data_IF_033553368188
#
_entry.id   IF_033553368188
#
_cell.length_a   1.000
_cell.length_b   1.000
_cell.length_c   1.000
_cell.angle_alpha   90.00
_cell.angle_beta   90.00
_cell.angle_gamma   90.00
#
_symmetry.space_group_name_H-M   'P 1'
#
loop_
_entity.id
_entity.type
_entity.pdbx_description
1 polymer ?
#
# COMPACT_ATOMS: atom_id res chain seq x y z
N UNK A 1 -8.40 -1.05 5.26
CA UNK A 1 -8.86 -2.40 3.94
C UNK A 1 -9.73 -2.05 3.42
N UNK A 2 -10.14 -1.99 2.08
CA UNK A 2 -11.16 -1.98 1.37
C UNK A 2 -11.17 -3.21 1.01
N UNK A 3 -12.73 -3.70 1.08
CA UNK A 3 -12.87 -5.10 0.74
C UNK A 3 -13.14 -5.21 -0.89
N UNK A 4 -12.21 -5.59 -1.88
CA UNK A 4 -12.12 -5.41 -3.02
C UNK A 4 -12.72 -6.50 -3.56
N UNK A 5 -13.28 -6.71 -5.04
CA UNK A 5 -13.86 -7.58 -5.68
C UNK A 5 -13.97 -7.59 -6.98
N UNK A 6 -14.31 -8.83 -7.77
CA UNK A 6 -14.33 -9.13 -9.08
C UNK A 6 -12.70 -9.85 -9.59
N UNK A 7 -11.61 -8.89 -10.77
CA UNK A 7 -10.42 -9.75 -10.77
C UNK A 7 -9.46 -8.98 -10.07
N UNK A 8 -9.41 -9.39 -8.92
CA UNK A 8 -7.88 -9.03 -7.78
C UNK A 8 -7.29 -10.03 -7.57
N UNK A 9 -7.31 -11.23 -8.21
CA UNK A 9 -6.36 -12.70 -7.84
C UNK A 9 -5.25 -12.22 -9.30
N UNK A 10 -4.00 -13.07 -8.73
CA UNK A 10 -2.82 -13.11 -10.21
C UNK A 10 -2.89 -11.41 -9.92
N UNK A 11 -2.60 -10.83 -8.79
CA UNK A 11 -1.87 -9.08 -9.28
C UNK A 11 -0.72 -9.64 -8.34
N UNK A 12 0.45 -9.33 -9.31
CA UNK A 12 1.97 -8.46 -8.51
C UNK A 12 2.45 -7.69 -9.13
N UNK A 13 2.53 -6.86 -8.22
CA UNK A 13 3.62 -5.33 -8.04
C UNK A 13 2.74 -4.78 -8.76
N UNK A 14 1.42 -4.24 -8.11
CA UNK A 14 0.68 -3.24 -9.05
C UNK A 14 0.97 -1.86 -8.46
N UNK A 15 0.61 -1.04 -9.52
CA UNK A 15 0.82 0.12 -10.26
C UNK A 15 -0.30 1.10 -10.26
N UNK A 16 -0.79 1.81 -9.69
CA UNK A 16 -2.31 2.67 -10.14
C UNK A 16 -2.17 4.03 -10.58
N UNK A 17 -3.09 4.11 -11.68
CA UNK A 17 -3.23 5.90 -12.35
C UNK A 17 -4.87 5.66 -12.45
N UNK A 18 -5.24 7.16 -11.90
CA UNK A 18 -6.74 7.83 -11.88
C UNK A 18 -6.35 8.33 -13.24
N UNK A 19 -7.43 7.91 -14.21
CA UNK A 19 -7.58 9.03 -15.45
C UNK A 19 -8.75 8.85 -15.62
N UNK A 20 -9.71 10.09 -16.61
CA UNK A 20 -11.21 10.24 -17.10
C UNK A 20 -12.08 9.48 -16.05
N UNK A 21 -11.89 9.39 -14.80
CA UNK A 21 -12.87 9.25 -13.58
C UNK A 21 -12.74 7.45 -13.42
N UNK A 22 -12.01 6.78 -13.96
CA UNK A 22 -11.42 5.55 -13.76
C UNK A 22 -10.19 5.59 -13.12
N UNK A 23 -9.81 4.31 -12.29
CA UNK A 23 -8.38 3.39 -11.72
C UNK A 23 -8.23 2.30 -12.79
N UNK A 24 -7.15 2.50 -13.32
CA UNK A 24 -5.86 2.01 -13.95
C UNK A 24 -5.17 0.91 -13.36
N UNK A 25 -5.10 -0.32 -13.36
CA UNK A 25 -4.00 -1.68 -12.18
C UNK A 25 -3.43 -1.56 -13.47
N UNK A 26 -2.02 -1.88 -13.30
CA UNK A 26 -0.89 -2.23 -14.21
C UNK A 26 -0.12 -3.08 -13.08
N UNK A 27 0.64 -4.38 -13.98
CA UNK A 27 1.21 -5.46 -12.58
C UNK A 27 1.90 -6.39 -13.40
N UNK A 28 2.85 -7.28 -12.67
CA UNK A 28 3.71 -8.49 -13.29
C UNK A 28 2.53 -9.09 -13.65
N UNK A 29 3.29 -10.05 -14.82
CA UNK A 29 2.66 -10.68 -15.60
C UNK A 29 2.67 -11.37 -16.76
N UNK A 30 1.98 -11.81 -17.26
CA UNK A 30 2.00 -12.19 -18.74
C UNK A 30 1.55 -11.06 -19.79
N UNK A 31 2.33 -10.32 -20.16
CA UNK A 31 2.09 -9.30 -21.31
C UNK A 31 2.29 -7.90 -20.52
N UNK A 32 2.48 -7.60 -19.19
CA UNK A 32 1.78 -6.69 -18.10
C UNK A 32 0.49 -6.74 -18.10
N UNK A 33 -0.56 -7.46 -17.50
CA UNK A 33 -1.90 -7.44 -17.17
C UNK A 33 -2.53 -6.10 -16.64
N UNK A 34 -3.99 -5.83 -17.59
CA UNK A 34 -3.99 -4.53 -17.01
C UNK A 34 -5.82 -4.72 -16.43
N UNK A 35 -5.89 -4.08 -15.73
CA UNK A 35 -7.58 -4.31 -14.85
C UNK A 35 -7.92 -2.69 -14.87
N UNK A 36 -8.98 -2.41 -14.57
CA UNK A 36 -10.07 -1.35 -14.32
C UNK A 36 -10.46 -1.73 -13.40
N UNK A 37 -10.92 -0.27 -12.73
CA UNK A 37 -12.25 0.28 -11.92
C UNK A 37 -13.26 1.17 -12.03
N UNK A 38 -14.32 1.04 -11.74
CA UNK A 38 -15.32 2.79 -11.92
C UNK A 38 -14.96 3.29 -10.47
N UNK A 39 -15.04 2.73 -9.51
CA UNK A 39 -15.44 2.62 -8.07
C UNK A 39 -13.81 2.72 -6.82
N UNK A 40 -12.74 2.31 -7.43
CA UNK A 40 -11.63 1.19 -6.72
C UNK A 40 -12.05 0.40 -6.00
N UNK A 41 -13.49 -0.06 -6.24
CA UNK A 41 -13.65 -1.60 -5.51
C UNK A 41 -13.77 -2.93 -5.86
N UNK A 42 -14.70 -2.50 -7.49
CA UNK A 42 -14.72 -4.07 -8.69
C UNK A 42 -14.19 -3.63 -9.46
N UNK A 43 -13.04 -4.40 -9.38
CA UNK A 43 -11.90 -4.89 -10.57
C UNK A 43 -12.25 -5.63 -11.56
N UNK A 44 -12.16 -5.39 -12.92
CA UNK A 44 -12.18 -6.07 -13.98
C UNK A 44 -10.98 -6.17 -15.23
N UNK A 45 -10.41 -7.14 -15.23
CA UNK A 45 -9.48 -8.10 -15.80
C UNK A 45 -9.84 -6.95 -17.14
N UNK A 46 -8.80 -6.46 -18.06
CA UNK A 46 -9.40 -5.95 -19.53
C UNK A 46 -8.67 -7.14 -20.29
N UNK A 47 -7.22 -7.01 -20.59
CA UNK A 47 -6.36 -6.92 -21.17
C UNK A 47 -4.57 -6.96 -20.91
N UNK A 48 -3.82 -7.75 -21.79
CA UNK A 48 -2.24 -7.48 -21.34
C UNK A 48 -1.96 -6.20 -22.44
N UNK A 49 -1.04 -5.89 -22.38
CA UNK A 49 -0.59 -4.51 -22.76
C UNK A 49 0.42 -4.86 -23.83
N UNK A 50 1.10 -5.71 -23.73
CA UNK A 50 1.67 -6.42 -24.72
C UNK A 50 1.36 -8.07 -25.16
N UNK A 51 1.07 -8.15 -26.35
CA UNK A 51 0.49 -9.28 -26.81
C UNK A 51 1.58 -10.43 -27.27
N UNK A 52 3.08 -9.56 -27.92
CA UNK A 52 4.66 -10.36 -27.66
C UNK A 52 5.08 -9.06 -27.34
N UNK A 53 6.29 -9.27 -26.10
CA UNK A 53 7.16 -8.45 -25.77
C UNK A 53 8.09 -8.09 -27.12
N UNK A 54 8.25 -6.65 -26.61
CA UNK A 54 9.45 -5.90 -27.41
C UNK A 54 10.25 -6.63 -28.27
N UNK A 55 10.49 -7.23 -29.48
CA UNK A 55 11.67 -8.05 -30.00
C UNK A 55 13.22 -7.37 -29.50
N UNK A 56 13.23 -6.52 -29.27
CA UNK A 56 14.37 -6.13 -28.12
C UNK A 56 14.81 -6.83 -26.85
N UNK A 57 13.79 -7.02 -26.50
CA UNK A 57 14.25 -7.72 -24.99
C UNK A 57 14.83 -8.71 -24.98
N UNK A 58 14.95 -9.88 -26.65
CA UNK A 58 15.74 -10.92 -26.22
C UNK A 58 16.80 -10.36 -27.06
N UNK A 59 17.47 -9.54 -27.95
CA UNK A 59 18.65 -9.06 -27.75
C UNK A 59 19.36 -8.47 -26.36
N UNK A 60 19.05 -7.92 -25.69
CA UNK A 60 19.19 -7.23 -24.20
C UNK A 60 19.68 -8.34 -23.51
N UNK A 61 18.11 -9.23 -23.08
CA UNK A 61 18.47 -9.86 -22.07
C UNK A 61 17.37 -11.26 -22.33
N UNK A 62 18.32 -11.73 -23.07
CA UNK A 62 17.67 -13.27 -23.29
C UNK A 62 17.59 -14.16 -22.32
N UNK A 63 15.94 -14.77 -22.71
CA UNK A 63 15.55 -15.73 -21.79
C UNK A 63 14.48 -14.91 -20.76
N UNK A 64 14.37 -13.82 -20.53
CA UNK A 64 12.62 -13.21 -20.45
C UNK A 64 11.85 -14.01 -20.78
N UNK A 65 10.88 -14.47 -20.17
CA UNK A 65 9.32 -15.12 -20.18
C UNK A 65 8.24 -13.60 -20.00
N UNK A 66 8.45 -13.04 -19.22
CA UNK A 66 7.65 -11.91 -19.02
C UNK A 66 7.79 -10.58 -18.26
N UNK A 67 7.44 -9.52 -18.45
CA UNK A 67 7.46 -8.29 -17.99
C UNK A 67 7.09 -8.13 -16.71
N UNK A 68 7.82 -7.30 -15.70
CA UNK A 68 7.48 -7.42 -14.35
C UNK A 68 7.82 -5.74 -13.53
N UNK A 69 7.11 -5.83 -12.78
CA UNK A 69 6.81 -4.12 -12.09
C UNK A 69 6.75 -3.02 -12.86
N UNK A 70 5.73 -3.12 -13.50
CA UNK A 70 5.32 -1.70 -14.25
C UNK A 70 5.04 -0.70 -13.49
N UNK A 71 5.48 0.49 -13.45
CA UNK A 71 5.01 2.13 -13.08
C UNK A 71 4.26 2.51 -14.25
N UNK A 72 3.22 3.48 -14.23
CA UNK A 72 2.99 4.30 -14.92
C UNK A 72 2.97 5.97 -14.38
N UNK A 73 3.05 6.80 -15.31
CA UNK A 73 3.71 8.28 -15.11
C UNK A 73 3.15 8.33 -16.53
N UNK A 74 2.31 9.76 -16.07
CA UNK A 74 2.07 11.21 -16.98
C UNK A 74 3.22 12.19 -17.56
N UNK A 75 3.97 12.71 -17.84
CA UNK A 75 4.62 13.33 -18.85
C UNK A 75 4.89 13.44 -20.12
N UNK A 76 5.17 14.99 -20.59
CA UNK A 76 5.02 15.21 -22.16
C UNK A 76 4.37 14.93 -23.09
N UNK A 77 2.91 14.98 -22.54
CA UNK A 77 1.76 14.61 -22.93
C UNK A 77 1.38 13.54 -23.33
N UNK A 78 2.42 12.26 -22.66
CA UNK A 78 1.70 10.84 -22.84
C UNK A 78 1.91 10.28 -21.47
N UNK A 79 0.86 9.09 -21.65
CA UNK A 79 1.22 8.48 -20.01
C UNK A 79 2.34 6.99 -20.74
N UNK A 80 3.39 6.75 -20.08
CA UNK A 80 4.89 6.44 -19.94
C UNK A 80 4.60 5.17 -19.23
N UNK A 81 4.43 3.57 -19.55
CA UNK A 81 4.67 2.71 -18.71
C UNK A 81 6.07 2.29 -18.61
N UNK A 82 6.85 2.20 -17.64
CA UNK A 82 8.08 1.52 -17.74
C UNK A 82 7.74 -0.24 -17.06
N UNK A 83 8.40 -0.56 -17.55
CA UNK A 83 8.64 -2.35 -17.29
C UNK A 83 9.62 -2.75 -17.05
N UNK A 84 9.94 -3.79 -16.16
CA UNK A 84 11.30 -4.39 -15.83
C UNK A 84 11.44 -6.04 -16.84
N UNK A 85 12.42 -6.28 -17.79
CA UNK A 85 12.72 -7.48 -18.55
C UNK A 85 14.33 -7.95 -17.60
N UNK A 86 13.86 -9.70 -16.92
CA UNK A 86 15.13 -9.52 -15.99
C UNK A 86 14.82 -11.30 -16.28
N UNK A 87 15.58 -12.01 -15.70
CA UNK A 87 15.49 -12.99 -14.95
C UNK A 87 15.91 -13.72 -13.74
N UNK A 88 15.18 -14.70 -12.82
CA UNK A 88 15.64 -14.64 -11.64
C UNK A 88 16.93 -14.52 -11.26
N UNK A 89 17.27 -14.21 -10.03
CA UNK A 89 18.70 -14.13 -10.00
C UNK A 89 19.64 -13.52 -10.32
N UNK A 90 19.17 -12.66 -11.64
CA UNK A 90 20.33 -11.71 -12.21
C UNK A 90 20.44 -10.85 -12.04
N UNK A 91 21.49 -9.98 -12.07
CA UNK A 91 21.96 -8.52 -12.25
C UNK A 91 21.54 -7.85 -13.58
N UNK A 92 21.85 -8.89 -14.75
CA UNK A 92 22.07 -8.31 -15.99
C UNK A 92 20.11 -8.21 -16.15
N UNK A 93 19.71 -6.48 -16.43
CA UNK A 93 18.59 -7.02 -16.50
C UNK A 93 18.20 -5.17 -17.55
N UNK A 94 16.65 -5.38 -17.80
CA UNK A 94 16.67 -3.90 -18.59
C UNK A 94 15.30 -3.14 -17.73
N UNK A 95 15.11 -2.13 -18.07
CA UNK A 95 13.85 -1.32 -17.88
C UNK A 95 13.97 -0.97 -19.04
N UNK A 96 12.33 -1.20 -19.42
CA UNK A 96 11.93 -1.06 -20.68
C UNK A 96 10.57 0.45 -20.73
N UNK A 97 10.23 0.99 -21.47
CA UNK A 97 8.95 1.69 -21.95
C UNK A 97 8.56 1.83 -23.02
N UNK A 98 7.07 1.66 -22.78
CA UNK A 98 5.74 1.81 -23.68
C UNK A 98 4.92 2.91 -23.52
N UNK A 99 4.40 3.93 -24.35
CA UNK A 99 3.79 4.80 -24.12
C UNK A 99 2.48 5.26 -24.91
N UNK A 100 1.37 5.82 -24.42
CA UNK A 100 0.43 5.69 -25.54
C UNK A 100 -0.05 7.22 -24.61
N UNK A 101 -1.37 7.91 -25.59
CA UNK A 101 -1.73 8.96 -25.59
C UNK A 101 -3.10 8.92 -24.36
N UNK A 102 -3.77 7.85 -24.33
CA UNK A 102 -5.36 7.61 -23.69
C UNK A 102 -5.15 6.06 -22.89
N UNK A 103 -5.37 5.93 -21.69
CA UNK A 103 -5.34 5.11 -20.95
C UNK A 103 -6.77 4.61 -21.11
N UNK A 104 -6.42 2.97 -21.23
CA UNK A 104 -7.56 2.48 -21.67
C UNK A 104 -8.11 2.30 -23.29
N UNK A 105 -6.89 2.42 -24.11
CA UNK A 105 -7.13 2.53 -25.67
C UNK A 105 -6.27 1.62 -25.68
N UNK A 106 -5.86 1.51 -27.12
CA UNK A 106 -5.36 0.52 -27.66
C UNK A 106 -4.02 0.81 -28.36
N UNK A 107 -3.45 1.96 -28.15
CA UNK A 107 -2.85 3.20 -28.66
C UNK A 107 -0.98 2.76 -27.85
N UNK A 108 -0.81 1.76 -27.72
CA UNK A 108 0.80 1.77 -26.80
C UNK A 108 1.74 1.99 -28.18
N UNK A 109 2.52 2.05 -28.16
CA UNK A 109 3.79 2.12 -28.89
C UNK A 109 4.82 1.68 -27.95
N UNK A 110 5.94 0.88 -28.10
CA UNK A 110 7.07 0.42 -27.72
C UNK A 110 7.94 1.64 -27.85
N UNK A 111 8.49 2.31 -26.75
CA UNK A 111 9.43 3.38 -26.67
C UNK A 111 10.89 2.84 -26.40
N UNK A 112 10.97 1.65 -26.36
CA UNK A 112 12.75 0.77 -26.33
C UNK A 112 13.26 0.82 -25.28
N UNK A 113 14.61 -0.03 -24.72
CA UNK A 113 15.21 0.38 -23.50
C UNK A 113 15.62 1.99 -23.19
N UNK A 114 15.37 1.89 -21.91
CA UNK A 114 15.49 2.79 -21.11
C UNK A 114 16.79 2.91 -20.55
N UNK A 115 17.00 2.02 -19.57
CA UNK A 115 18.72 1.48 -18.62
C UNK A 115 18.64 0.43 -18.45
N UNK A 116 20.19 -0.55 -18.46
CA UNK A 116 20.31 -1.78 -18.67
C UNK A 116 21.62 -1.88 -17.62
N UNK A 117 21.15 -2.62 -16.20
CA UNK A 117 22.27 -3.30 -15.78
C UNK A 117 22.80 -4.51 -15.95
N UNK A 118 24.68 -4.49 -15.85
CA UNK A 118 25.06 -5.57 -16.15
C UNK A 118 25.57 -6.34 -15.20
N UNK A 119 25.86 -7.68 -15.58
CA UNK A 119 26.39 -8.39 -13.63
C UNK A 119 28.09 -7.64 -13.41
N UNK A 120 27.57 -7.36 -12.17
CA UNK A 120 28.67 -6.49 -11.42
C UNK A 120 28.79 -5.07 -11.29
N UNK A 121 27.56 -4.57 -11.89
CA UNK A 121 27.11 -3.18 -11.47
C UNK A 121 26.24 -3.56 -9.56
N UNK A 122 26.09 -2.05 -9.52
CA UNK A 122 25.89 -1.96 -7.57
C UNK A 122 24.77 -2.56 -7.58
N UNK A 123 23.62 -2.49 -8.34
CA UNK A 123 22.25 -2.68 -8.68
C UNK A 123 21.79 -3.57 -9.62
N UNK A 124 20.39 -3.33 -9.32
CA UNK A 124 19.73 -4.13 -10.33
C UNK A 124 18.56 -3.22 -11.25
N UNK A 125 18.59 -3.25 -12.75
CA UNK A 125 18.03 -2.27 -13.02
C UNK A 125 16.31 -2.97 -13.19
N UNK A 126 15.53 -3.58 -12.59
CA UNK A 126 14.24 -3.25 -12.37
C UNK A 126 13.22 -2.86 -10.89
N UNK A 127 12.24 -2.87 -11.17
CA UNK A 127 11.44 -2.23 -10.31
C UNK A 127 11.58 -0.75 -10.62
N UNK A 128 11.15 0.02 -11.18
CA UNK A 128 11.10 0.98 -12.25
C UNK A 128 9.65 2.06 -10.97
N UNK A 129 10.23 3.00 -10.60
CA UNK A 129 9.39 4.29 -10.48
C UNK A 129 9.74 5.20 -11.18
N UNK A 130 9.08 6.14 -11.29
CA UNK A 130 9.10 7.46 -12.02
C UNK A 130 8.65 8.89 -11.29
N UNK A 131 9.46 9.60 -10.77
CA UNK A 131 8.95 11.02 -10.16
C UNK A 131 8.67 12.13 -10.99
N UNK A 132 7.79 12.53 -11.08
CA UNK A 132 8.11 13.64 -11.96
C UNK A 132 7.60 15.39 -11.69
N UNK A 133 8.98 16.02 -11.52
CA UNK A 133 8.71 17.22 -10.64
C UNK A 133 8.18 18.56 -11.27
N UNK A 134 7.85 19.13 -10.52
CA UNK A 134 6.93 20.31 -10.51
C UNK A 134 7.18 20.93 -12.05
N UNK A 135 8.94 21.25 -12.48
CA UNK A 135 9.40 21.40 -13.46
C UNK A 135 9.20 20.29 -14.74
N UNK A 136 8.66 19.76 -14.51
CA UNK A 136 8.49 18.28 -15.85
C UNK A 136 9.27 17.46 -15.98
N UNK A 137 10.60 17.44 -15.06
CA UNK A 137 11.66 16.39 -14.83
C UNK A 137 11.30 15.34 -14.73
N UNK A 138 11.11 14.35 -14.88
CA UNK A 138 11.47 12.97 -14.79
C UNK A 138 12.71 12.51 -13.89
N UNK A 139 12.30 11.21 -13.01
CA UNK A 139 13.50 10.72 -12.16
C UNK A 139 12.69 9.55 -11.98
N UNK A 140 14.13 8.76 -12.37
CA UNK A 140 13.71 7.27 -12.15
C UNK A 140 14.59 7.20 -10.66
N UNK A 141 13.33 6.13 -10.32
CA UNK A 141 13.86 5.45 -9.17
C UNK A 141 13.85 3.99 -9.55
N UNK A 142 15.01 2.87 -9.14
CA UNK A 142 14.64 1.53 -9.18
C UNK A 142 15.65 1.02 -8.09
N UNK A 143 15.82 -0.46 -8.42
CA UNK A 143 16.33 -1.45 -7.77
C UNK A 143 15.59 -2.49 -7.24
N UNK A 144 16.08 -3.84 -6.82
CA UNK A 144 15.82 -4.95 -6.24
C UNK A 144 17.13 -5.92 -5.88
N UNK A 145 17.27 -5.59 -4.46
CA UNK A 145 18.22 -6.54 -3.57
C UNK A 145 19.86 -5.80 -4.28
N UNK A 146 20.94 -6.45 -4.23
CA UNK A 146 22.37 -5.73 -4.18
C UNK A 146 22.32 -4.70 -3.37
N UNK A 147 23.07 -3.47 -3.71
CA UNK A 147 23.33 -2.53 -3.04
C UNK A 147 22.17 -1.57 -2.46
N UNK A 148 20.78 -2.10 -3.56
CA UNK A 148 20.01 -1.36 -2.72
C UNK A 148 18.99 -0.48 -4.05
N UNK A 149 18.58 0.52 -3.31
CA UNK A 149 17.63 1.34 -4.27
C UNK A 149 18.28 2.77 -4.93
N UNK A 150 18.32 2.89 -6.21
CA UNK A 150 19.17 3.92 -7.27
C UNK A 150 17.93 5.17 -7.39
N UNK A 151 18.74 6.44 -7.61
CA UNK A 151 17.81 7.69 -8.64
C UNK A 151 18.51 7.56 -9.56
N UNK A 152 17.95 8.23 -10.69
CA UNK A 152 18.72 8.29 -11.63
C UNK A 152 17.54 10.01 -12.73
N UNK A 153 18.73 10.59 -12.94
CA UNK A 153 17.70 11.42 -13.63
C UNK A 153 17.54 11.31 -15.02
N UNK A 154 15.95 11.45 -15.96
CA UNK A 154 15.52 11.30 -17.15
C UNK A 154 15.65 12.32 -17.80
N UNK A 155 15.80 12.45 -19.11
CA UNK A 155 15.36 13.47 -20.33
C UNK A 155 14.08 13.39 -20.31
N UNK A 156 13.61 14.75 -20.19
CA UNK A 156 11.87 15.33 -20.34
C UNK A 156 11.50 14.59 -21.60
N UNK A 157 12.20 14.66 -22.68
CA UNK A 157 11.27 14.72 -23.71
C UNK A 157 11.54 12.97 -24.39
N UNK A 158 12.84 12.03 -24.42
CA UNK A 158 12.97 11.16 -23.97
C UNK A 158 12.54 10.05 -23.39
N UNK A 159 12.94 9.90 -22.33
CA UNK A 159 12.20 9.27 -20.84
C UNK A 159 13.46 8.28 -20.99
N UNK A 160 14.56 8.95 -21.26
CA UNK A 160 16.01 7.75 -21.03
C UNK A 160 16.73 8.42 -20.16
N UNK A 161 17.87 8.34 -19.34
CA UNK A 161 18.94 8.91 -18.70
C UNK A 161 19.45 10.18 -19.36
N UNK A 162 19.65 11.05 -18.90
CA UNK A 162 20.54 12.17 -19.33
C UNK A 162 21.93 11.80 -19.35
N UNK A 163 22.69 12.52 -20.44
CA UNK A 163 23.93 11.83 -20.65
C UNK A 163 25.10 12.16 -19.54
N UNK A 164 25.92 10.96 -19.20
CA UNK A 164 26.64 11.06 -17.45
C UNK A 164 25.80 11.13 -16.58
N UNK A 165 24.80 10.39 -16.40
CA UNK A 165 24.00 10.38 -15.55
C UNK A 165 24.20 9.29 -14.71
N UNK A 166 25.14 9.19 -13.32
CA UNK A 166 25.11 8.29 -12.59
C UNK A 166 24.11 7.66 -11.84
N UNK A 167 24.03 6.97 -11.46
CA UNK A 167 23.15 6.47 -10.73
C UNK A 167 23.31 6.52 -8.89
N UNK A 168 22.34 6.96 -8.19
CA UNK A 168 22.98 7.85 -6.82
C UNK A 168 21.80 6.33 -5.77
N UNK A 169 22.83 5.88 -5.08
CA UNK A 169 21.89 5.11 -4.26
C UNK A 169 21.36 5.48 -3.09
N UNK A 170 20.40 5.38 -2.80
CA UNK A 170 19.48 6.39 -1.84
C UNK A 170 18.72 5.96 -0.72
N UNK A 171 18.81 4.36 -0.95
CA UNK A 171 18.45 3.53 0.36
C UNK A 171 19.19 2.02 0.29
N UNK A 172 19.56 1.36 1.24
CA UNK A 172 20.14 0.00 1.40
C UNK A 172 19.54 -0.55 2.48
N UNK A 173 19.81 -1.86 2.69
CA UNK A 173 19.74 -2.81 3.39
C UNK A 173 21.02 -3.35 4.21
N UNK A 174 22.16 -2.72 5.05
CA UNK A 174 22.94 -3.28 5.20
C UNK A 174 23.18 -4.51 5.90
N UNK A 175 23.45 -6.23 6.22
CA UNK A 175 22.79 -7.23 6.62
C UNK A 175 22.32 -7.86 6.15
N UNK A 176 21.73 -7.39 4.88
CA UNK A 176 20.75 -7.99 4.19
C UNK A 176 20.46 -7.70 2.57
N UNK A 177 20.69 -7.90 1.67
CA UNK A 177 20.53 -7.11 0.49
C UNK A 177 18.66 -7.37 0.15
N UNK A 178 18.08 -7.94 0.71
CA UNK A 178 16.19 -7.95 0.33
C UNK A 178 15.85 -6.31 1.07
N UNK A 179 15.73 -5.77 0.18
CA UNK A 179 15.30 -4.35 -0.41
C UNK A 179 15.27 -4.43 -1.76
N UNK A 180 13.60 -4.21 -1.73
CA UNK A 180 13.12 -3.61 -3.88
C UNK A 180 12.00 -3.00 -3.63
N UNK A 181 11.48 -2.72 -5.05
CA UNK A 181 10.13 -1.84 -5.36
C UNK A 181 9.92 -0.78 -4.80
N UNK A 182 10.94 0.55 -5.23
CA UNK A 182 10.88 1.99 -4.72
C UNK A 182 9.83 2.66 -5.10
N UNK A 183 8.86 3.50 -4.47
CA UNK A 183 8.06 4.33 -5.11
C UNK A 183 7.78 5.62 -4.14
N UNK A 184 8.33 6.83 -5.16
CA UNK A 184 8.23 8.39 -4.67
C UNK A 184 7.13 8.85 -4.43
N UNK A 185 6.54 9.30 -3.37
CA UNK A 185 5.51 10.13 -3.15
C UNK A 185 6.27 11.61 -2.91
N UNK A 186 5.75 13.19 -3.09
CA UNK A 186 5.42 14.06 -2.80
C UNK A 186 4.60 14.56 -1.95
N UNK A 187 4.77 14.84 -1.11
CA UNK A 187 3.80 15.80 0.27
C UNK A 187 4.26 16.36 1.09
N UNK A 188 3.16 17.61 1.44
CA UNK A 188 3.71 18.65 2.32
C UNK A 188 5.46 19.09 2.70
N UNK A 189 5.55 19.05 1.34
CA UNK A 189 7.18 19.28 1.08
C UNK A 189 8.03 18.55 1.77
N UNK A 190 7.99 17.40 1.95
CA UNK A 190 8.87 16.09 1.60
C UNK A 190 8.61 15.09 0.71
N UNK A 191 9.24 14.43 0.13
CA UNK A 191 9.71 12.98 -0.50
C UNK A 191 9.54 11.89 0.39
N UNK A 192 8.63 11.07 0.62
CA UNK A 192 8.49 9.87 0.91
C UNK A 192 9.24 8.89 -0.19
N UNK A 193 9.87 7.86 0.13
CA UNK A 193 10.71 6.67 -0.47
C UNK A 193 9.75 5.62 0.22
N UNK A 194 9.16 4.94 -0.16
CA UNK A 194 8.50 3.68 0.26
C UNK A 194 9.51 2.99 -0.75
N UNK A 195 9.79 1.59 0.39
CA UNK A 195 10.65 0.23 -0.36
C UNK A 195 9.94 -0.73 0.34
N UNK A 196 9.93 -1.96 -0.10
CA UNK A 196 9.78 -3.39 0.29
C UNK A 196 10.95 -4.36 1.08
N UNK A 197 11.15 -4.38 2.01
CA UNK A 197 11.93 -5.22 2.53
C UNK A 197 11.50 -6.15 3.05
N UNK A 198 12.77 -7.30 3.18
CA UNK A 198 12.45 -9.15 3.03
C UNK A 198 12.00 -9.41 1.96
N UNK A 199 10.92 -10.72 1.96
CA UNK A 199 11.28 -11.94 0.80
C UNK A 199 9.63 -11.88 0.40
N UNK A 200 9.68 -11.35 -1.07
CA UNK A 200 8.10 -12.13 -1.69
C UNK A 200 8.00 -13.21 -1.84
N UNK A 201 6.91 -13.97 -2.70
CA UNK A 201 7.22 -14.50 -3.54
C UNK A 201 7.33 -16.19 -3.47
N UNK A 202 6.71 -16.28 -1.94
CA UNK A 202 6.94 -17.04 -0.57
C UNK A 202 5.56 -17.86 -0.21
N UNK A 203 4.33 -17.66 -0.97
CA UNK A 203 2.81 -17.47 -0.79
C UNK A 203 2.62 -17.15 0.44
N UNK A 204 2.27 -17.83 1.13
CA UNK A 204 1.64 -17.99 2.60
C UNK A 204 3.14 -17.64 3.74
N UNK A 205 4.14 -18.02 3.41
CA UNK A 205 5.49 -17.65 4.03
C UNK A 205 6.00 -16.31 3.73
N UNK A 206 5.61 -15.24 2.68
CA UNK A 206 6.26 -14.28 2.67
C UNK A 206 6.12 -13.57 3.50
N UNK A 207 7.33 -12.70 4.12
CA UNK A 207 8.09 -12.00 4.89
C UNK A 207 8.14 -10.26 4.79
N UNK A 208 7.29 -10.38 3.69
CA UNK A 208 7.55 -9.17 3.29
C UNK A 208 6.84 -7.70 3.77
N UNK A 209 7.69 -6.59 3.50
CA UNK A 209 6.76 -5.11 4.15
C UNK A 209 7.20 -4.28 3.71
N UNK A 210 6.42 -3.45 3.22
CA UNK A 210 6.28 -2.12 3.30
C UNK A 210 6.81 -1.23 4.17
N UNK A 211 8.02 -0.51 3.90
CA UNK A 211 8.91 0.75 5.05
C UNK A 211 8.60 1.80 4.01
N UNK A 212 8.88 3.05 4.62
CA UNK A 212 9.33 4.39 4.27
C UNK A 212 10.44 5.19 4.78
N UNK A 213 10.86 5.67 4.49
CA UNK A 213 11.76 7.09 4.78
C UNK A 213 11.29 8.69 4.03
N UNK A 214 11.56 9.30 4.32
CA UNK A 214 11.36 10.85 4.04
C UNK A 214 12.45 11.24 4.18
N UNK A 215 12.53 12.70 2.80
CA UNK A 215 13.76 13.67 2.36
C UNK A 215 13.09 14.92 2.37
N UNK A 216 13.75 16.25 2.66
CA UNK A 216 13.37 17.67 2.13
C UNK A 216 14.06 17.27 0.86
N UNK A 217 15.21 17.01 0.19
CA UNK A 217 15.43 16.58 -1.33
C UNK A 217 14.77 15.19 -1.56
N UNK A 218 14.78 15.27 -3.24
CA UNK A 218 14.78 14.49 -3.85
C UNK A 218 15.19 12.97 -3.28
N UNK A 219 17.04 13.42 -3.87
CA UNK A 219 18.06 12.71 -3.78
C UNK A 219 18.58 12.18 -2.16
N UNK A 220 17.81 12.50 -0.90
CA UNK A 220 17.83 12.10 0.24
C UNK A 220 18.92 13.48 0.96
N UNK A 221 19.55 12.68 1.83
CA UNK A 221 19.36 12.01 2.55
C UNK A 221 18.00 11.24 3.25
N UNK A 222 17.49 9.88 3.23
CA UNK A 222 16.32 9.71 3.44
C UNK A 222 16.26 9.32 5.10
N UNK A 223 15.44 9.54 5.88
CA UNK A 223 15.61 8.80 7.07
C UNK A 223 13.82 8.30 7.76
N UNK A 224 13.91 7.29 8.53
CA UNK A 224 12.79 7.26 9.10
C UNK A 224 12.10 8.25 10.65
N UNK A 225 10.89 7.44 11.06
CA UNK A 225 9.97 8.30 11.98
C UNK A 225 11.66 8.12 13.15
N UNK A 226 12.15 7.36 13.21
CA UNK A 226 13.22 7.82 14.74
C UNK A 226 14.46 8.33 14.41
N UNK A 227 14.55 8.57 13.02
CA UNK A 227 15.86 9.47 12.32
C UNK A 227 16.81 8.66 11.90
N UNK A 228 16.49 7.02 11.85
CA UNK A 228 17.55 6.37 10.85
C UNK A 228 17.41 6.40 10.03
N UNK A 229 18.77 6.86 9.10
CA UNK A 229 19.11 6.41 7.85
C UNK A 229 18.47 5.59 6.81
N UNK A 230 17.44 5.94 5.91
CA UNK A 230 17.81 4.33 4.56
C UNK A 230 18.89 4.05 4.43
N UNK A 231 19.60 4.12 3.81
CA UNK A 231 21.28 3.91 3.50
C UNK A 231 21.74 2.91 5.08
N UNK A 232 21.34 2.82 5.81
CA UNK A 232 21.52 2.30 7.10
C UNK A 232 20.72 1.45 7.60
N UNK A 233 19.63 0.37 6.59
CA UNK A 233 18.74 0.17 6.58
C UNK A 233 17.56 0.54 7.57
N UNK A 234 17.40 1.63 7.61
CA UNK A 234 15.97 2.00 8.64
C UNK A 234 14.89 2.29 7.71
N UNK A 235 13.83 2.53 8.31
CA UNK A 235 12.38 2.52 7.27
C UNK A 235 11.42 2.27 8.09
N UNK A 236 10.65 3.20 8.29
CA UNK A 236 8.85 3.27 8.94
C UNK A 236 8.26 1.98 8.54
N UNK A 237 8.00 1.08 9.46
CA UNK A 237 6.68 0.11 8.36
C UNK A 237 5.08 0.48 8.16
N UNK A 238 4.88 0.61 6.81
CA UNK A 238 3.49 0.86 6.60
C UNK A 238 2.57 0.05 6.65
N UNK A 239 3.44 -1.17 6.09
CA UNK A 239 2.18 -2.73 5.96
C UNK A 239 3.18 -3.96 6.36
N UNK A 240 2.71 -4.76 7.32
CA UNK A 240 3.30 -5.44 7.26
C UNK A 240 2.62 -7.30 6.95
N UNK A 241 2.61 -8.38 7.26
CA UNK A 241 1.48 -9.61 7.50
C UNK A 241 0.63 -8.96 8.78
N UNK A 242 -0.67 -9.52 8.22
CA UNK A 242 -1.72 -9.25 9.34
C UNK A 242 -3.04 -10.39 8.71
N UNK A 243 -3.59 -10.90 9.73
CA UNK A 243 -4.37 -12.23 9.42
C UNK A 243 -4.30 -12.73 8.14
N UNK A 244 -5.68 -12.67 7.10
CA UNK A 244 -5.35 -13.41 5.93
C UNK A 244 -3.87 -13.31 4.87
N UNK A 245 -3.32 -11.60 5.31
CA UNK A 245 -2.47 -10.82 4.38
C UNK A 245 -1.15 -11.52 4.32
N UNK A 246 -0.59 -11.66 3.53
CA UNK A 246 1.18 -12.25 3.95
C UNK A 246 1.74 -11.44 2.93
N UNK A 247 2.81 -10.78 3.71
CA UNK A 247 3.91 -10.04 2.87
C UNK A 247 2.81 -8.78 2.25
N UNK A 248 2.42 -7.53 2.77
CA UNK A 248 1.75 -7.02 2.24
C UNK A 248 3.03 -6.08 1.49
N UNK A 249 3.40 -5.50 0.09
CA UNK A 249 4.25 -4.88 -0.43
C UNK A 249 4.46 -5.03 -2.02
N UNK A 250 6.18 -4.54 -2.46
CA UNK A 250 5.64 -3.52 -3.57
C UNK A 250 4.43 -2.55 -3.72
N UNK A 251 4.75 -1.94 -2.66
CA UNK A 251 3.40 -0.57 -3.29
C UNK A 251 3.86 0.48 -4.08
N UNK A 252 2.28 0.92 -4.51
CA UNK A 252 2.13 2.09 -4.90
C UNK A 252 1.14 2.91 -4.15
N UNK A 253 1.60 4.36 -4.64
CA UNK A 253 0.74 5.49 -3.76
C UNK A 253 -0.04 6.66 -4.75
N UNK A 254 -1.01 6.69 -4.59
CA UNK A 254 -1.96 7.79 -5.23
C UNK A 254 -2.34 8.41 -4.31
N UNK A 255 -2.28 9.59 -4.28
CA UNK A 255 -3.22 10.37 -3.00
C UNK A 255 -3.01 10.37 -1.57
N UNK A 256 -3.91 9.27 -1.02
CA UNK A 256 -4.28 8.92 -0.20
C UNK A 256 -4.32 7.16 0.23
N UNK A 257 -4.74 6.66 -1.28
CA UNK A 257 -4.64 5.41 -1.92
C UNK A 257 -3.32 4.67 -1.96
N UNK A 258 -3.51 3.59 -0.98
CA UNK A 258 -2.41 2.73 -1.03
C UNK A 258 -2.59 1.57 -1.53
N UNK A 259 -1.96 0.82 -2.31
CA UNK A 259 -2.05 -0.25 -3.09
C UNK A 259 -0.87 -1.09 -3.15
N UNK A 260 -0.71 -2.55 -2.99
CA UNK A 260 0.32 -3.70 -3.00
C UNK A 260 -0.18 -4.35 -3.60
N UNK A 261 0.01 -5.56 -3.90
CA UNK A 261 -0.26 -7.25 -3.66
C UNK A 261 0.47 -7.70 -2.24
N UNK A 262 -0.34 -8.38 -1.95
CA UNK A 262 -0.02 -9.28 -0.55
C UNK A 262 -1.02 -10.64 -1.05
N UNK A 263 0.06 -12.21 -0.73
CA UNK A 263 -0.29 -13.92 -0.75
C UNK A 263 -1.22 -13.74 0.56
N UNK A 264 -2.81 -14.53 -0.06
CA UNK A 264 -3.71 -14.57 0.81
C UNK A 264 -3.77 -15.33 1.26
N UNK A 265 -3.69 -15.57 2.44
CA UNK A 265 -3.66 -17.01 3.08
C UNK A 265 -5.25 -18.04 3.27
N UNK A 266 -6.21 -17.01 2.92
CA UNK A 266 -7.73 -17.86 2.72
C UNK A 266 -7.52 -18.45 1.19
N UNK A 267 -6.32 -18.01 0.20
CA UNK A 267 -6.80 -18.28 -1.31
C UNK A 267 -5.24 -18.96 -1.23
N UNK A 268 -4.93 -19.82 -0.73
CA UNK A 268 -3.34 -20.40 -0.92
C UNK A 268 -2.36 -19.90 -1.31
N UNK A 269 -2.64 -19.00 -0.66
CA UNK A 269 -1.19 -17.77 -0.94
C UNK A 269 -1.42 -16.64 -2.46
N UNK A 270 -2.43 -16.95 -3.17
CA UNK A 270 -2.46 -16.39 -4.28
C UNK A 270 -1.85 -14.93 -4.36
N UNK A 271 -0.91 -13.94 -5.05
CA UNK A 271 -1.02 -13.07 -4.96
C UNK A 271 -1.96 -12.05 -5.10
N UNK A 272 -2.85 -11.43 -4.40
CA UNK A 272 -4.20 -10.56 -4.82
C UNK A 272 -3.60 -8.87 -4.57
N UNK A 273 -4.41 -8.41 -4.82
CA UNK A 273 -4.29 -6.77 -4.91
C UNK A 273 -4.74 -6.56 -3.72
N UNK A 274 -4.31 -5.42 -2.99
CA UNK A 274 -4.50 -5.10 -1.79
C UNK A 274 -4.72 -3.43 -1.75
N UNK A 275 -5.68 -3.21 -1.34
CA UNK A 275 -5.59 -1.66 -0.86
C UNK A 275 -6.35 -1.22 0.34
N UNK A 276 -5.94 -0.05 0.61
CA UNK A 276 -6.22 0.62 2.22
C UNK A 276 -5.74 2.14 1.66
N UNK A 277 -6.46 2.77 2.55
CA UNK A 277 -6.01 3.92 2.76
C UNK A 277 -5.11 4.23 3.31
N UNK A 278 -4.12 5.69 2.99
CA UNK A 278 -3.53 5.96 4.19
C UNK A 278 -3.88 7.08 5.37
N UNK A 279 -3.61 7.25 6.16
CA UNK A 279 -3.81 8.24 7.55
C UNK A 279 -2.33 8.40 7.75
N UNK A 280 -2.20 9.56 8.09
CA UNK A 280 -1.16 10.92 8.43
C UNK A 280 -0.87 11.32 9.80
N UNK A 281 0.17 10.47 10.80
CA UNK A 281 0.26 10.91 11.91
C UNK A 281 1.45 11.70 12.20
N UNK A 282 1.56 12.64 12.32
CA UNK A 282 2.71 13.27 12.18
C UNK A 282 3.10 13.63 11.17
N UNK A 283 2.46 13.61 9.90
CA UNK A 283 3.36 13.22 8.72
C UNK A 283 4.17 12.45 8.08
N UNK A 284 3.48 11.21 9.28
CA UNK A 284 4.18 9.92 9.13
C UNK A 284 3.21 8.98 8.26
N UNK A 285 2.65 8.00 7.28
CA UNK A 285 1.83 7.32 6.60
C UNK A 285 1.97 6.04 7.55
N UNK A 286 0.16 5.47 7.79
CA UNK A 286 -0.08 4.37 8.37
C UNK A 286 -1.26 4.38 7.55
N UNK A 287 -0.90 2.83 7.15
CA UNK A 287 -2.38 1.94 6.81
C UNK A 287 -3.70 2.45 7.55
N UNK A 288 -4.76 3.49 6.79
CA UNK A 288 -5.94 3.14 7.60
C UNK A 288 -6.46 1.81 8.18
N UNK A 289 -6.31 1.54 9.71
CA UNK A 289 -7.15 0.17 9.88
C UNK A 289 -8.45 0.35 9.63
N UNK A 290 -9.06 -0.74 9.39
CA UNK A 290 -10.37 -1.24 9.21
C UNK A 290 -10.23 -2.30 10.03
N UNK A 291 -9.11 -2.77 10.47
CA UNK A 291 -8.94 -3.81 11.95
C UNK A 291 -10.09 -3.75 13.07
N UNK A 292 -10.80 -2.37 13.16
CA UNK A 292 -11.77 -2.10 13.88
C UNK A 292 -12.82 -3.40 12.98
N UNK A 293 -12.76 -3.61 12.37
CA UNK A 293 -14.35 -4.81 11.96
C UNK A 293 -14.03 -6.02 12.37
N UNK A 294 -12.90 -6.57 13.15
CA UNK A 294 -13.09 -8.17 13.83
C UNK A 294 -12.50 -7.98 15.57
N UNK A 295 -11.77 -7.13 15.88
CA UNK A 295 -11.18 -7.73 17.32
C UNK A 295 -12.47 -7.43 18.04
N UNK A 296 -13.72 -7.17 17.62
CA UNK A 296 -15.05 -7.71 18.98
C UNK A 296 -16.05 -8.12 18.79
N UNK A 297 -15.97 -9.21 17.22
CA UNK A 297 -17.19 -9.16 16.63
C UNK A 297 -18.13 -10.19 17.47
N UNK A 298 -17.52 -10.79 18.77
CA UNK A 298 -18.25 -11.52 19.63
C UNK A 298 -19.25 -10.41 20.78
N UNK A 299 -18.67 -9.48 20.74
CA UNK A 299 -19.93 -8.57 21.36
C UNK A 299 -20.60 -7.49 20.75
N UNK A 300 -20.24 -7.49 19.26
CA UNK A 300 -20.63 -6.46 18.30
C UNK A 300 -22.25 -7.03 17.94
N UNK A 301 -22.99 -6.18 18.31
CA UNK A 301 -24.56 -6.76 18.15
C UNK A 301 -25.83 -5.53 18.73
N UNK A 302 -26.90 -6.08 18.95
CA UNK A 302 -28.04 -5.53 20.05
C UNK A 302 -27.85 -5.41 21.60
N UNK A 303 -28.28 -4.92 22.53
CA UNK A 303 -27.81 -4.77 23.38
C UNK A 303 -29.00 -3.90 24.37
N UNK A 304 -29.71 -4.80 25.63
CA UNK A 304 -30.60 -3.93 26.00
C UNK A 304 -29.79 -2.80 27.16
N UNK A 305 -29.59 -2.00 27.14
CA UNK A 305 -28.97 -0.89 27.61
C UNK A 305 -29.95 0.01 28.57
N UNK A 306 -29.10 -0.67 30.37
CA UNK A 306 -30.23 0.23 30.93
C UNK A 306 -29.29 0.65 32.22
N UNK A 307 -29.54 2.46 32.14
CA UNK A 307 -28.81 2.66 33.58
C UNK A 307 -29.42 2.28 34.92
N UNK A 308 -29.17 2.44 36.08
CA UNK A 308 -29.99 2.10 37.29
C UNK A 308 -31.11 3.36 37.78
N UNK A 309 -32.24 2.75 37.58
CA UNK A 309 -33.20 3.67 37.51
C UNK A 309 -33.74 3.93 36.47
N UNK A 310 -33.50 3.96 35.47
CA UNK A 310 -33.73 4.36 33.97
C UNK A 310 -34.75 3.34 33.37
N UNK A 311 -35.29 3.36 32.20
CA UNK A 311 -35.64 2.40 31.28
C UNK A 311 -34.52 1.58 30.53
N UNK A 312 -34.94 0.45 30.01
CA UNK A 312 -34.05 -0.49 29.10
C UNK A 312 -34.27 0.40 27.57
N UNK A 313 -33.11 0.68 27.00
CA UNK A 313 -33.18 1.12 25.50
C UNK A 313 -32.08 0.23 24.95
N UNK A 314 -32.31 0.02 23.33
CA UNK A 314 -31.76 -0.40 22.54
C UNK A 314 -30.85 0.13 22.08
N UNK A 315 -29.93 -0.81 22.18
CA UNK A 315 -27.90 0.15 22.04
C UNK A 315 -27.32 -1.09 21.02
N UNK A 316 -27.11 -0.56 19.95
CA UNK A 316 -26.41 -1.54 19.10
C UNK A 316 -24.90 -0.99 19.12
N UNK A 317 -24.05 -1.96 19.27
CA UNK A 317 -22.66 -1.85 19.26
C UNK A 317 -21.95 -2.22 18.07
N UNK A 318 -21.24 -1.58 17.13
CA UNK A 318 -21.03 -1.62 15.59
C UNK A 318 -19.45 -1.96 15.73
N UNK A 319 -19.25 -2.84 14.52
CA UNK A 319 -18.33 -2.99 14.15
C UNK A 319 -16.72 -1.73 14.08
N UNK A 320 -17.12 -0.66 13.98
CA UNK A 320 -16.50 0.65 13.98
C UNK A 320 -16.00 1.34 14.86
N UNK A 321 -16.58 0.73 15.93
CA UNK A 321 -16.75 1.70 17.42
C UNK A 321 -17.41 2.57 17.81
N UNK A 322 -18.89 2.61 16.66
CA UNK A 322 -19.77 3.55 16.66
C UNK A 322 -20.81 2.57 17.73
N UNK A 323 -22.40 3.22 18.46
CA UNK A 323 -23.55 2.42 18.72
C UNK A 323 -24.50 3.61 17.79
N UNK A 324 -25.17 2.94 18.23
CA UNK A 324 -26.69 3.35 17.52
C UNK A 324 -27.16 4.75 17.93
N UNK A 325 -26.86 5.06 19.18
CA UNK A 325 -26.75 6.52 19.70
C UNK A 325 -26.24 7.39 19.32
N UNK A 326 -26.59 8.47 18.83
CA UNK A 326 -26.08 9.49 18.02
C UNK A 326 -25.06 10.39 18.36
N UNK A 327 -23.80 9.84 17.84
CA UNK A 327 -22.31 10.14 18.27
C UNK A 327 -21.66 9.35 19.08
N UNK A 328 -22.14 8.09 19.94
CA UNK A 328 -21.70 6.92 20.66
C UNK A 328 -21.17 6.74 20.09
N UNK A 329 -19.96 6.34 20.51
CA UNK A 329 -18.60 5.23 20.91
C UNK A 329 -18.47 4.66 21.64
N UNK A 330 -18.10 3.26 21.12
CA UNK A 330 -17.13 2.11 22.25
C UNK A 330 -16.09 1.78 22.17
N UNK A 331 -15.05 1.00 23.08
CA UNK A 331 -13.94 0.11 23.19
C UNK A 331 -13.99 -1.26 23.98
N UNK A 332 -13.14 -1.78 23.65
CA UNK A 332 -13.21 -2.96 24.69
C UNK A 332 -11.66 -3.10 24.66
N UNK A 333 -11.53 -3.54 25.74
CA UNK A 333 -9.86 -3.86 26.13
C UNK A 333 -9.92 -4.82 27.77
N UNK A 334 -9.68 -6.09 27.12
CA UNK A 334 -10.19 -7.39 27.68
C UNK A 334 -11.28 -7.94 27.98
N UNK A 335 -11.91 -7.92 29.46
CA UNK A 335 -13.10 -7.81 29.82
C UNK A 335 -14.02 -6.38 30.00
N UNK A 336 -13.30 -5.31 29.93
CA UNK A 336 -13.77 -3.90 30.10
C UNK A 336 -14.07 -3.37 29.01
N UNK A 337 -15.53 -2.89 28.98
CA UNK A 337 -16.43 -2.07 27.80
C UNK A 337 -16.30 -1.13 28.42
N UNK A 338 -15.53 0.26 27.17
CA UNK A 338 -15.99 1.63 27.32
C UNK A 338 -17.04 2.15 26.60
N UNK A 339 -18.14 2.86 27.53
CA UNK A 339 -18.92 3.42 26.26
C UNK A 339 -18.89 5.28 26.70
N UNK A 340 -18.55 5.93 25.65
CA UNK A 340 -18.95 7.12 25.65
C UNK A 340 -19.94 7.67 24.53
N UNK A 341 -20.16 9.16 25.29
CA UNK A 341 -21.75 9.96 25.08
C UNK A 341 -20.95 11.04 24.60
N UNK A 342 -21.07 11.81 23.95
CA UNK A 342 -21.09 13.05 23.52
C UNK A 342 -22.10 13.96 24.47
N UNK A 343 -21.71 15.52 24.86
CA UNK A 343 -22.27 15.85 25.53
C UNK A 343 -21.32 17.11 25.70
N UNK A 344 -22.04 18.83 25.69
CA UNK A 344 -20.94 19.38 26.12
C UNK A 344 -20.65 19.75 27.81
N UNK A 345 -21.97 19.82 28.59
CA UNK A 345 -21.86 19.90 29.27
C UNK A 345 -21.25 18.45 30.67
N UNK A 346 -20.04 17.31 29.63
CA UNK A 346 -19.93 16.39 30.42
C UNK A 346 -18.59 16.88 30.58
N UNK A 347 -17.61 16.47 31.76
CA UNK A 347 -16.42 16.43 32.22
C UNK A 347 -15.34 15.91 30.63
N UNK A 348 -15.07 16.46 30.09
CA UNK A 348 -14.04 16.46 28.95
C UNK A 348 -14.67 16.25 27.65
N UNK A 349 -15.98 16.67 27.67
CA UNK A 349 -16.67 16.31 26.52
C UNK A 349 -17.86 14.84 26.21
N UNK A 350 -17.51 13.90 26.64
CA UNK A 350 -18.56 12.95 27.06
C UNK A 350 -18.56 12.29 28.41
N UNK A 351 -20.18 12.12 28.75
CA UNK A 351 -20.10 11.16 29.65
C UNK A 351 -19.60 9.66 29.13
N UNK A 352 -18.87 8.65 30.32
CA UNK A 352 -18.69 7.53 29.91
C UNK A 352 -18.73 6.65 31.07
N UNK A 353 -18.77 5.48 30.79
CA UNK A 353 -19.27 4.43 31.30
C UNK A 353 -18.13 3.25 31.26
N UNK A 354 -17.73 3.10 32.27
CA UNK A 354 -16.63 1.69 32.09
C UNK A 354 -17.29 0.62 32.77
N UNK A 355 -17.45 -0.49 31.96
CA UNK A 355 -18.38 -2.05 32.18
C UNK A 355 -17.11 -3.00 32.13
N UNK A 356 -17.62 -3.82 32.94
CA UNK A 356 -17.01 -5.41 33.04
C UNK A 356 -18.43 -6.35 32.22
N UNK A 357 -17.25 -7.21 30.93
CA UNK A 357 -18.59 -8.24 30.37
C UNK A 357 -18.06 -9.43 31.32
N UNK A 358 -19.73 -10.21 31.62
CA UNK A 358 -19.43 -11.52 31.59
C UNK A 358 -18.59 -12.25 30.83
N UNK A 359 -18.30 -13.45 31.15
CA UNK A 359 -17.28 -14.57 30.79
C UNK A 359 -17.76 -15.05 29.19
N UNK A 360 -19.09 -15.24 29.61
CA UNK A 360 -20.66 -15.89 28.55
C UNK A 360 -20.34 -14.86 27.63
N UNK A 361 -20.22 -13.33 27.86
CA UNK A 361 -20.32 -12.32 26.74
C UNK A 361 -21.76 -11.89 26.43
N UNK A 362 -23.03 -12.14 27.57
CA UNK A 362 -23.95 -12.33 27.54
C UNK A 362 -24.70 -11.23 28.14
N UNK A 363 -23.94 -10.67 29.03
CA UNK A 363 -23.93 -9.11 29.93
C UNK A 363 -23.21 -8.64 30.04
N UNK A 364 -23.10 -7.58 30.36
CA UNK A 364 -22.03 -6.29 31.35
C UNK A 364 -22.77 -5.72 32.34
N UNK A 365 -21.70 -5.10 33.25
CA UNK A 365 -22.09 -4.44 34.06
C UNK A 365 -21.17 -3.77 34.62
N UNK A 366 -21.29 -2.06 35.22
CA UNK A 366 -20.06 -0.85 35.88
C UNK A 366 -20.84 -0.05 36.24
N UNK A 367 -20.66 0.60 36.10
CA UNK A 367 -20.52 2.65 36.43
C UNK A 367 -20.09 3.60 35.62
N UNK A 368 -21.29 4.13 35.21
CA UNK A 368 -20.92 5.86 34.74
C UNK A 368 -19.71 6.98 35.46
N UNK A 369 -19.33 7.92 34.99
CA UNK A 369 -18.64 8.90 35.66
C UNK A 369 -18.57 9.21 36.98
N UNK A 370 -20.47 9.17 37.17
CA UNK A 370 -21.26 10.01 38.22
C UNK A 370 -21.54 8.63 39.49
N UNK A 371 -21.29 7.43 39.34
CA UNK A 371 -20.77 6.60 40.07
C UNK A 371 -22.59 5.52 39.81
N UNK A 372 -23.60 5.91 38.67
CA UNK A 372 -24.33 4.93 39.14
C UNK A 372 -23.70 3.71 38.41
N UNK A 373 -25.33 2.63 38.60
CA UNK A 373 -24.81 1.87 37.69
C UNK A 373 -25.16 1.48 36.87
N UNK A 374 -24.65 0.38 35.79
CA UNK A 374 -24.94 0.22 34.34
C UNK A 374 -25.21 -0.82 34.39
N UNK A 375 -26.11 -1.39 33.52
CA UNK A 375 -26.36 -2.77 33.47
C UNK A 375 -26.62 -2.85 31.51
N UNK A 376 -26.48 -3.88 31.07
CA UNK A 376 -26.67 -4.36 29.68
C UNK A 376 -26.76 -5.93 29.04
N UNK A 377 -27.81 -6.41 28.46
CA UNK A 377 -27.95 -7.42 28.21
C UNK A 377 -28.18 -7.60 26.41
N UNK A 378 -27.08 -8.49 25.97
CA UNK A 378 -27.43 -9.20 24.95
C UNK A 378 -28.62 -9.78 24.29
N UNK A 379 -29.20 -8.99 23.21
CA UNK A 379 -29.96 -9.46 22.66
C UNK A 379 -29.62 -10.42 21.25
N UNK A 380 -30.25 -11.67 21.72
CA UNK A 380 -30.02 -12.93 20.84
C UNK A 380 -30.58 -12.90 19.23
#
# INVERSE_FOLDING_TARGET
>A
MRELAGDIQHVHDPVLAISGGKWHVFSTGNGIPYRVSDDGIHWRYVKEIFSTLPAWHKEVIPGTRNPWAPDISFWGGRWRLLYSVSTFGSQHSAIGMASCEKLGGDGWRDDGPVFVSKRGDPYNAIDPNVFVERDGTPWLTFGSFWQGIFLLKLDPKTGKPVSNAEPKCIAARPGSTAIEAPFILKRAGWYYLFVSHDFCCRGVNSTYKSVVGRSRTLEGPYVDRAGKALLAGGGTTVSQSQGRWRGPGHCAVVGDTFLCHSYDAQHEGIPTLFMSSLRWDGGWPALKDTEKKTKWADVIGDWEHQPDGGAATMLQLKADGSTSAPGGTWTREGQTVTLRWPAEQAPGGAWIDKLTLAGDLSRYEGKNQQGQAIHGTRVA
#
